data_IF_490594672577
#
_entry.id   IF_490594672577
#
_cell.length_a   1.000
_cell.length_b   1.000
_cell.length_c   1.000
_cell.angle_alpha   90.00
_cell.angle_beta   90.00
_cell.angle_gamma   90.00
#
_symmetry.space_group_name_H-M   'P 1'
#
loop_
_entity.id
_entity.type
_entity.pdbx_description
1 polymer ?
#
# COMPACT_ATOMS: atom_id res chain seq x y z
N UNK A 1 -6.11 -4.85 34.52
CA UNK A 1 -4.54 -4.02 34.55
C UNK A 1 -5.22 -3.11 33.57
N UNK A 2 -4.98 -1.99 33.65
CA UNK A 2 -5.33 -0.56 32.37
C UNK A 2 -3.99 0.22 31.63
N UNK A 3 -4.46 -0.30 30.29
CA UNK A 3 -3.05 0.04 29.56
C UNK A 3 -3.51 1.55 29.00
N UNK A 4 -1.94 2.03 29.64
CA UNK A 4 -2.15 3.81 29.40
C UNK A 4 -1.85 3.88 28.07
N UNK A 5 -2.45 4.41 26.90
CA UNK A 5 -2.13 4.95 25.47
C UNK A 5 -1.91 6.33 25.68
N UNK A 6 -0.26 6.05 25.84
CA UNK A 6 0.25 7.64 25.60
C UNK A 6 0.68 7.72 24.12
N UNK A 7 -0.26 8.64 23.86
CA UNK A 7 -0.20 9.46 22.33
C UNK A 7 1.00 9.94 22.29
N UNK A 8 1.82 9.96 21.55
CA UNK A 8 3.60 10.35 20.79
C UNK A 8 3.95 10.66 19.93
N UNK A 9 3.75 12.16 19.09
CA UNK A 9 3.66 12.36 17.62
C UNK A 9 4.77 12.64 16.96
N UNK A 10 4.51 12.24 15.48
CA UNK A 10 5.96 12.47 14.88
C UNK A 10 7.17 12.15 14.54
N UNK A 11 7.17 11.01 13.70
CA UNK A 11 9.25 11.21 13.21
C UNK A 11 9.11 12.53 12.02
N UNK A 12 10.08 13.47 12.70
CA UNK A 12 9.55 14.68 12.40
C UNK A 12 10.20 15.33 11.52
N UNK A 13 11.02 14.67 10.60
CA UNK A 13 11.08 14.80 9.51
C UNK A 13 10.37 13.66 8.58
N UNK A 14 9.92 13.85 7.82
CA UNK A 14 9.23 13.16 7.04
C UNK A 14 9.73 13.93 5.42
N UNK A 15 11.08 13.88 4.76
CA UNK A 15 11.34 14.52 3.84
C UNK A 15 10.37 14.12 2.49
N UNK A 16 9.98 14.86 1.84
CA UNK A 16 8.78 15.15 1.04
C UNK A 16 8.81 13.29 -0.34
N UNK A 17 8.63 12.64 -0.03
CA UNK A 17 8.98 11.42 -1.10
C UNK A 17 7.98 11.81 -2.14
N UNK A 18 8.78 11.62 -3.07
CA UNK A 18 7.78 11.04 -4.52
C UNK A 18 6.37 10.64 -4.35
N UNK A 19 5.28 11.10 -4.57
CA UNK A 19 3.94 10.11 -4.64
C UNK A 19 4.25 8.97 -4.73
N UNK A 20 3.60 7.94 -4.72
CA UNK A 20 3.37 6.43 -5.17
C UNK A 20 3.31 6.53 -6.61
N UNK A 21 3.36 6.23 -7.25
CA UNK A 21 3.14 6.23 -9.28
C UNK A 21 2.59 5.07 -8.84
N UNK A 22 1.06 5.30 -9.46
CA UNK A 22 0.27 3.93 -10.23
C UNK A 22 0.99 3.04 -11.26
N UNK A 23 1.19 2.23 -11.60
CA UNK A 23 1.50 1.42 -12.93
C UNK A 23 -0.37 0.72 -13.58
N UNK A 24 0.26 0.63 -15.03
CA UNK A 24 -0.95 -0.35 -15.56
C UNK A 24 -0.69 -1.77 -15.44
N UNK A 25 -1.32 -2.28 -14.87
CA UNK A 25 -1.15 -3.72 -14.43
C UNK A 25 -1.83 -4.75 -15.27
N UNK A 26 -3.11 -4.44 -16.10
CA UNK A 26 -3.89 -4.80 -16.89
C UNK A 26 -4.92 -4.11 -17.72
N UNK A 27 -5.04 -3.98 -19.01
CA UNK A 27 -6.06 -3.81 -20.32
C UNK A 27 -7.21 -4.51 -20.42
N UNK A 28 -8.36 -4.37 -20.79
CA UNK A 28 -9.40 -4.49 -20.52
C UNK A 28 -9.84 -5.57 -19.52
N UNK A 29 -9.79 -5.23 -18.29
CA UNK A 29 -10.19 -5.78 -16.90
C UNK A 29 -10.26 -4.51 -15.72
N UNK A 30 -11.24 -5.10 -14.74
CA UNK A 30 -11.30 -4.21 -13.73
C UNK A 30 -10.89 -5.21 -12.33
N UNK A 31 -10.91 -4.75 -11.55
CA UNK A 31 -11.00 -5.69 -10.13
C UNK A 31 -12.63 -5.22 -9.61
N UNK A 32 -12.85 -6.12 -8.80
CA UNK A 32 -13.96 -6.39 -8.37
C UNK A 32 -13.81 -6.30 -6.58
N UNK A 33 -12.76 -5.74 -6.65
CA UNK A 33 -12.50 -5.38 -4.90
C UNK A 33 -12.81 -4.02 -4.04
N UNK A 34 -13.22 -3.80 -3.38
CA UNK A 34 -13.81 -3.30 -2.24
C UNK A 34 -13.99 -1.56 -2.88
N UNK A 35 -14.61 -0.94 -3.30
CA UNK A 35 -14.61 0.48 -4.08
C UNK A 35 -14.34 0.94 -2.85
N UNK A 36 -13.10 2.04 -2.76
CA UNK A 36 -13.79 3.24 -1.31
C UNK A 36 -14.54 4.93 -1.97
N UNK A 37 -14.25 4.70 -2.80
CA UNK A 37 -14.85 5.89 -3.69
C UNK A 37 -14.63 5.28 -5.00
N UNK A 38 -15.98 6.19 -6.08
CA UNK A 38 -15.52 6.53 -7.60
C UNK A 38 -16.32 7.75 -8.29
N UNK A 39 -15.76 8.16 -9.34
CA UNK A 39 -15.47 9.63 -9.85
C UNK A 39 -15.83 9.37 -11.54
N UNK A 40 -16.88 10.12 -12.25
CA UNK A 40 -16.14 10.69 -12.94
C UNK A 40 -15.74 11.65 -13.64
N UNK A 41 -14.25 11.19 -13.96
CA UNK A 41 -13.11 11.99 -15.03
C UNK A 41 -12.50 11.57 -16.48
N UNK A 42 -11.53 13.05 -16.10
CA UNK A 42 -11.85 12.72 -17.89
C UNK A 42 -10.42 12.16 -17.99
N UNK A 43 -9.25 11.65 -17.69
CA UNK A 43 -8.22 10.93 -17.62
C UNK A 43 -7.64 10.29 -16.82
N UNK A 44 -6.47 9.73 -16.95
CA UNK A 44 -6.04 8.77 -15.95
C UNK A 44 -5.06 9.55 -15.28
N UNK A 45 -4.52 10.85 -15.21
CA UNK A 45 -3.97 11.70 -14.68
C UNK A 45 -4.94 12.02 -13.33
N UNK A 46 -6.14 12.35 -12.99
CA UNK A 46 -6.71 12.71 -12.34
C UNK A 46 -7.61 11.87 -11.36
N UNK A 47 -7.36 10.64 -12.30
CA UNK A 47 -7.56 9.32 -11.66
C UNK A 47 -6.52 8.93 -10.58
N UNK A 48 -5.48 9.11 -11.23
CA UNK A 48 -4.29 8.63 -9.91
C UNK A 48 -4.22 9.52 -8.62
N UNK A 49 -4.65 11.09 -9.08
CA UNK A 49 -4.78 12.46 -7.75
C UNK A 49 -5.72 12.29 -7.02
N UNK A 50 -6.99 11.76 -7.94
CA UNK A 50 -8.34 10.99 -7.15
C UNK A 50 -7.82 9.77 -5.89
N UNK A 51 -7.33 8.64 -6.67
CA UNK A 51 -6.85 7.63 -5.82
C UNK A 51 -5.59 8.15 -4.37
N UNK A 52 -5.00 9.04 -4.73
CA UNK A 52 -4.12 9.56 -4.01
C UNK A 52 -4.82 9.89 -2.58
N UNK A 53 -5.77 10.97 -3.03
CA UNK A 53 -6.30 11.85 -2.14
C UNK A 53 -7.82 10.86 -1.04
N UNK A 54 -7.79 9.64 -1.99
CA UNK A 54 -8.84 8.59 -0.99
C UNK A 54 -7.30 7.61 -0.58
N UNK A 55 -6.43 7.69 -0.65
CA UNK A 55 -5.50 6.70 -0.07
C UNK A 55 -5.49 5.45 -0.70
N UNK A 56 -6.13 5.64 -1.79
CA UNK A 56 -6.38 4.07 -2.38
C UNK A 56 -4.91 3.28 -2.95
N UNK A 57 -4.70 2.88 -3.07
CA UNK A 57 -3.64 1.23 -3.66
C UNK A 57 -3.68 0.81 -4.61
N UNK A 58 -5.38 0.90 -5.19
CA UNK A 58 -5.26 0.34 -6.60
C UNK A 58 -6.59 1.29 -7.72
N UNK A 59 -6.79 1.14 -8.63
CA UNK A 59 -8.05 1.73 -9.76
C UNK A 59 -8.93 0.70 -10.71
N UNK A 60 -9.79 0.78 -11.07
CA UNK A 60 -10.15 0.65 -12.47
C UNK A 60 -9.91 2.02 -12.74
N UNK A 61 -9.99 2.31 -14.66
CA UNK A 61 -10.12 3.44 -15.19
C UNK A 61 -10.26 3.15 -16.53
N UNK A 62 -11.46 3.70 -17.20
CA UNK A 62 -11.98 3.72 -18.66
C UNK A 62 -11.69 5.48 -19.32
N UNK A 63 -11.32 5.62 -20.43
CA UNK A 63 -11.75 7.09 -20.83
C UNK A 63 -12.97 6.86 -21.61
N UNK A 64 -13.58 8.14 -21.87
CA UNK A 64 -14.98 8.63 -21.86
C UNK A 64 -14.44 8.45 -23.67
N UNK A 65 -13.92 8.80 -23.92
CA UNK A 65 -13.43 8.26 -25.25
C UNK A 65 -13.90 7.37 -26.16
N UNK A 66 -13.96 6.09 -25.57
CA UNK A 66 -14.49 4.49 -25.64
C UNK A 66 -16.10 4.56 -25.34
N UNK A 67 -16.62 5.29 -24.66
CA UNK A 67 -18.48 5.77 -24.60
C UNK A 67 -18.37 6.74 -26.14
N UNK A 68 -17.96 7.69 -26.25
CA UNK A 68 -17.93 8.41 -27.09
C UNK A 68 -18.12 8.09 -28.35
N UNK A 69 -17.12 7.08 -28.93
CA UNK A 69 -17.20 5.89 -30.38
C UNK A 69 -18.14 4.58 -29.99
N UNK A 70 -18.86 4.57 -29.31
CA UNK A 70 -19.77 3.22 -28.82
C UNK A 70 -21.14 3.87 -29.09
N UNK A 71 -21.23 5.55 -28.92
CA UNK A 71 -22.35 6.31 -29.13
C UNK A 71 -23.72 5.65 -27.86
N UNK A 72 -23.00 5.45 -26.50
CA UNK A 72 -23.55 4.81 -25.09
C UNK A 72 -23.56 6.37 -24.64
N UNK A 73 -25.02 6.48 -23.95
CA UNK A 73 -25.25 7.80 -23.16
C UNK A 73 -24.25 7.81 -21.88
N UNK A 74 -23.31 8.84 -21.68
CA UNK A 74 -23.44 8.61 -20.61
C UNK A 74 -23.80 8.89 -19.42
N UNK A 75 -24.30 8.03 -18.59
CA UNK A 75 -24.90 8.67 -17.38
C UNK A 75 -24.97 9.18 -16.62
N UNK A 76 -25.28 10.15 -15.23
CA UNK A 76 -24.86 10.38 -14.42
C UNK A 76 -24.44 9.53 -13.52
N UNK A 77 -24.79 8.23 -13.18
CA UNK A 77 -24.34 7.21 -12.56
C UNK A 77 -22.95 6.16 -13.41
N UNK A 78 -22.57 6.94 -14.32
CA UNK A 78 -21.09 6.37 -14.96
C UNK A 78 -19.91 6.59 -14.34
N UNK A 79 -19.52 6.08 -13.39
CA UNK A 79 -18.11 6.57 -12.80
C UNK A 79 -17.30 6.04 -13.18
N UNK A 80 -16.46 6.09 -14.14
CA UNK A 80 -15.20 5.41 -14.94
C UNK A 80 -14.11 5.33 -14.37
N UNK A 81 -13.85 6.22 -13.29
CA UNK A 81 -12.68 6.30 -11.87
C UNK A 81 -13.26 5.77 -11.09
N UNK A 82 -12.59 4.26 -10.96
CA UNK A 82 -13.07 3.38 -9.14
C UNK A 82 -12.05 3.17 -8.89
N UNK A 83 -11.81 4.29 -7.02
CA UNK A 83 -10.21 3.87 -6.46
C UNK A 83 -10.71 2.96 -5.13
N UNK A 84 -10.25 2.00 -5.11
CA UNK A 84 -10.03 0.84 -4.16
C UNK A 84 -8.87 0.11 -3.16
N UNK A 85 -9.51 0.19 -2.23
CA UNK A 85 -8.77 -0.19 -1.12
C UNK A 85 -7.54 -1.34 -0.56
N UNK A 86 -7.84 -2.27 -1.95
CA UNK A 86 -6.63 -3.13 -1.67
C UNK A 86 -6.12 -3.47 -2.73
N UNK A 87 -5.09 -3.36 -3.48
CA UNK A 87 -4.61 -4.12 -4.91
C UNK A 87 -5.18 -5.55 -5.40
N UNK A 88 -5.11 -6.03 -6.31
CA UNK A 88 -4.80 -7.58 -6.41
C UNK A 88 -3.56 -8.05 -6.52
N UNK A 89 -3.70 -9.57 -4.91
CA UNK A 89 -3.50 -10.26 -5.07
C UNK A 89 -2.25 -11.45 -5.71
N UNK A 90 -1.52 -12.12 -5.64
CA UNK A 90 -1.22 -13.08 -6.71
C UNK A 90 -2.59 -14.30 -6.81
N UNK A 91 -3.73 -14.07 -6.25
CA UNK A 91 -4.65 -15.33 -6.66
C UNK A 91 -5.40 -14.68 -7.51
N UNK A 92 -5.89 -12.84 -7.46
CA UNK A 92 -6.51 -12.41 -8.70
C UNK A 92 -7.64 -12.98 -9.08
N UNK A 93 -8.53 -13.30 -8.14
CA UNK A 93 -9.80 -13.66 -8.18
C UNK A 93 -10.80 -12.78 -8.86
N UNK A 94 -10.82 -11.44 -7.83
CA UNK A 94 -11.39 -10.38 -8.72
C UNK A 94 -10.95 -9.78 -9.67
N UNK A 95 -10.33 -10.07 -10.43
CA UNK A 95 -9.66 -9.18 -11.62
C UNK A 95 -10.53 -9.98 -12.62
N UNK A 96 -11.95 -9.29 -12.93
CA UNK A 96 -12.28 -9.93 -14.23
C UNK A 96 -12.08 -9.06 -15.28
N UNK A 97 -12.43 -10.10 -16.53
CA UNK A 97 -12.10 -9.37 -18.01
C UNK A 97 -13.45 -8.14 -18.01
N UNK A 98 -13.31 -6.56 -18.65
CA UNK A 98 -13.99 -5.76 -18.93
C UNK A 98 -13.52 -5.16 -19.67
N UNK A 99 -13.71 -5.27 -20.76
CA UNK A 99 -12.76 -4.74 -22.38
C UNK A 99 -13.48 -2.88 -22.00
N UNK A 100 -13.86 -2.19 -21.16
CA UNK A 100 -13.84 -0.99 -20.97
C UNK A 100 -12.84 -0.16 -20.17
N UNK A 101 -12.36 -1.37 -19.38
CA UNK A 101 -11.59 -1.09 -18.12
C UNK A 101 -10.40 -0.86 -18.50
N UNK A 102 -9.28 -0.53 -18.11
CA UNK A 102 -7.85 -1.00 -17.29
C UNK A 102 -8.01 -0.75 -15.95
N UNK A 103 -7.00 -1.47 -15.32
CA UNK A 103 -6.54 -1.51 -13.78
C UNK A 103 -5.37 -1.16 -13.40
N UNK A 104 -4.84 -0.38 -12.71
CA UNK A 104 -3.85 0.12 -12.19
C UNK A 104 -3.96 -0.07 -11.12
N UNK A 105 -2.36 0.01 -9.94
CA UNK A 105 -2.05 0.05 -9.13
C UNK A 105 -0.90 0.32 -8.72
N UNK A 106 -0.42 1.02 -7.65
CA UNK A 106 0.86 0.99 -6.74
C UNK A 106 1.85 0.04 -6.97
N UNK A 107 1.31 -1.61 -6.71
CA UNK A 107 1.71 -2.63 -6.58
C UNK A 107 1.82 -4.02 -7.68
N UNK A 108 3.03 -2.90 -8.65
CA UNK A 108 3.59 -3.41 -10.06
C UNK A 108 3.64 -4.88 -10.04
N UNK A 109 4.69 -5.60 -9.11
CA UNK A 109 5.42 -6.94 -8.97
C UNK A 109 5.22 -7.31 -7.64
N UNK A 110 5.05 -8.79 -7.59
CA UNK A 110 5.52 -9.32 -6.42
C UNK A 110 5.89 -10.89 -6.85
N UNK A 111 7.78 -10.64 -6.21
CA UNK A 111 8.12 -12.29 -6.30
C UNK A 111 7.78 -12.81 -4.92
N UNK A 112 6.71 -13.50 -4.88
CA UNK A 112 6.72 -13.99 -3.46
C UNK A 112 6.98 -15.83 -3.14
N UNK A 113 7.44 -15.68 -2.06
CA UNK A 113 7.27 -17.50 -1.39
C UNK A 113 6.55 -17.71 -1.09
N UNK A 114 6.21 -19.16 -1.54
CA UNK A 114 4.85 -19.85 -0.87
C UNK A 114 4.48 -19.89 0.30
N UNK A 115 5.21 -19.57 1.10
CA UNK A 115 5.12 -19.73 2.77
C UNK A 115 5.01 -18.43 3.31
N UNK A 116 4.99 -16.99 2.72
CA UNK A 116 4.76 -15.48 2.99
C UNK A 116 3.45 -15.26 3.04
N UNK A 117 2.86 -14.27 4.08
CA UNK A 117 1.33 -13.97 4.11
C UNK A 117 1.73 -12.56 3.72
N UNK A 118 0.23 -12.58 2.83
CA UNK A 118 0.03 -11.28 2.04
C UNK A 118 -1.15 -10.71 2.99
N UNK A 119 -0.83 -9.69 4.00
CA UNK A 119 -2.35 -8.37 4.36
C UNK A 119 -1.78 -6.98 3.64
N UNK A 120 -2.74 -7.22 2.84
CA UNK A 120 -3.69 -5.75 2.77
C UNK A 120 -4.35 -4.67 3.63
N UNK A 121 -3.82 -3.48 4.33
CA UNK A 121 -4.70 -3.05 4.90
C UNK A 121 -5.12 -1.95 4.38
N UNK A 122 -6.50 -1.65 3.73
CA UNK A 122 -7.20 -0.35 2.82
C UNK A 122 -6.09 0.68 3.74
N UNK A 123 -5.93 1.58 2.68
CA UNK A 123 -5.19 3.15 3.05
C UNK A 123 -4.31 3.29 3.60
N UNK A 124 -3.60 1.69 4.30
CA UNK A 124 -2.22 1.66 4.55
C UNK A 124 -1.40 1.22 3.85
N UNK A 125 -1.36 0.25 3.47
CA UNK A 125 -0.68 -0.69 2.50
C UNK A 125 -0.82 -2.27 2.00
N UNK A 126 0.54 -2.77 1.22
CA UNK A 126 0.40 -3.78 1.46
C UNK A 126 1.62 -4.12 1.84
N UNK A 127 1.19 -5.36 2.67
CA UNK A 127 2.13 -5.80 3.32
C UNK A 127 2.91 -7.54 3.27
N UNK A 128 3.63 -7.72 3.41
CA UNK A 128 4.22 -9.12 3.58
C UNK A 128 4.68 -9.74 5.29
N UNK A 129 3.89 -10.71 5.53
CA UNK A 129 4.37 -11.15 6.96
C UNK A 129 4.79 -12.15 6.57
N UNK A 130 6.48 -12.35 7.11
CA UNK A 130 6.87 -13.33 6.86
C UNK A 130 6.67 -14.92 7.99
N UNK A 131 6.19 -15.93 7.94
CA UNK A 131 6.48 -17.18 8.72
C UNK A 131 7.99 -17.18 9.83
N UNK A 132 8.73 -17.32 8.85
CA UNK A 132 9.97 -17.93 9.35
C UNK A 132 10.45 -17.00 10.10
N UNK A 133 11.05 -17.02 11.34
CA UNK A 133 11.78 -15.90 12.04
C UNK A 133 13.31 -15.86 12.03
N UNK A 134 14.11 -14.87 11.78
CA UNK A 134 14.76 -14.13 11.47
C UNK A 134 15.63 -13.01 11.63
N UNK A 135 16.68 -12.76 12.49
CA UNK A 135 17.28 -11.83 12.34
C UNK A 135 17.40 -10.68 11.98
N UNK A 136 17.42 -8.96 12.13
CA UNK A 136 17.22 -8.09 11.50
C UNK A 136 17.54 -8.15 10.25
N UNK A 137 19.20 -8.18 9.84
CA UNK A 137 19.87 -8.18 9.32
C UNK A 137 19.35 -9.29 7.79
N UNK A 138 19.26 -10.36 8.21
CA UNK A 138 19.14 -11.12 6.98
C UNK A 138 16.85 -10.98 6.74
N UNK A 139 15.98 -10.44 7.82
CA UNK A 139 14.87 -9.99 7.62
C UNK A 139 14.54 -8.78 6.41
N UNK A 140 15.85 -7.35 6.68
CA UNK A 140 15.91 -6.77 6.04
C UNK A 140 16.35 -7.15 4.27
N UNK A 141 17.70 -8.05 4.27
CA UNK A 141 17.46 -8.31 3.08
C UNK A 141 16.68 -9.58 2.46
N UNK A 142 15.78 -10.22 3.18
CA UNK A 142 14.94 -10.44 2.39
C UNK A 142 13.58 -9.71 2.22
N UNK A 143 13.42 -8.50 2.57
CA UNK A 143 12.60 -7.50 2.05
C UNK A 143 13.21 -6.91 0.49
N UNK A 144 14.32 -6.67 0.75
CA UNK A 144 15.05 -6.47 -0.45
C UNK A 144 14.89 -7.45 -1.69
N UNK A 145 14.92 -8.55 -1.30
CA UNK A 145 14.86 -9.81 -2.41
C UNK A 145 13.50 -9.87 -2.70
N UNK A 146 12.34 -9.34 -2.67
CA UNK A 146 11.02 -9.24 -2.86
C UNK A 146 10.88 -8.08 -3.70
N UNK A 147 12.10 -6.74 -3.93
CA UNK A 147 11.99 -5.03 -4.03
C UNK A 147 11.29 -5.03 -3.26
N UNK A 148 10.86 -5.20 -1.84
CA UNK A 148 10.16 -4.23 -0.79
C UNK A 148 10.96 -3.48 0.29
N UNK A 149 10.74 -3.20 1.06
CA UNK A 149 11.33 -2.81 2.38
C UNK A 149 11.08 -3.44 3.72
N UNK A 150 11.81 -3.53 4.51
CA UNK A 150 11.27 -3.27 5.72
C UNK A 150 10.15 -1.98 6.36
N UNK A 151 8.93 -2.40 6.95
CA UNK A 151 8.03 -0.95 6.63
C UNK A 151 8.25 -0.61 8.06
N UNK A 152 7.69 0.60 7.77
CA UNK A 152 7.95 2.00 8.27
C UNK A 152 6.69 2.47 9.38
N UNK A 153 6.46 2.76 10.17
CA UNK A 153 5.75 3.55 11.50
C UNK A 153 5.59 4.81 11.44
N UNK A 154 5.35 5.68 10.63
CA UNK A 154 5.09 7.15 10.42
C UNK A 154 3.85 7.94 10.84
N UNK A 155 2.77 6.91 11.11
CA UNK A 155 1.45 7.52 11.65
C UNK A 155 0.70 6.43 12.36
N UNK A 156 0.19 7.39 13.67
CA UNK A 156 -0.71 6.34 14.29
C UNK A 156 -2.01 5.50 13.58
N UNK A 157 -2.20 5.95 12.75
CA UNK A 157 -3.45 4.72 11.56
C UNK A 157 -2.22 4.00 11.36
N UNK A 158 -1.17 3.65 10.87
CA UNK A 158 -0.37 2.80 10.29
C UNK A 158 0.21 1.94 11.28
N UNK A 159 0.46 2.08 12.43
CA UNK A 159 0.29 1.62 13.65
C UNK A 159 -0.09 0.59 14.10
N UNK A 160 -1.97 1.42 14.33
CA UNK A 160 -2.63 0.89 14.96
C UNK A 160 -3.06 -0.48 14.17
N UNK A 161 -3.99 -0.09 12.99
CA UNK A 161 -4.52 -0.77 11.84
C UNK A 161 -3.52 -1.96 11.79
N UNK A 162 -2.32 -1.63 11.88
CA UNK A 162 -1.02 -2.77 11.33
C UNK A 162 -0.75 -3.51 12.70
N UNK A 163 -0.96 -2.97 14.00
CA UNK A 163 -0.78 -3.86 15.22
C UNK A 163 -1.78 -5.18 15.26
N UNK A 164 -3.54 -4.18 15.19
CA UNK A 164 -4.35 -4.89 14.86
C UNK A 164 -4.33 -6.44 13.94
N UNK A 165 -3.14 -6.50 13.24
CA UNK A 165 -3.23 -7.58 11.74
C UNK A 165 -1.85 -8.81 12.14
N UNK A 166 -1.30 -8.68 13.28
CA UNK A 166 0.56 -8.96 13.90
C UNK A 166 -0.36 -10.05 15.19
N UNK A 167 -0.69 -9.45 15.59
CA UNK A 167 -0.69 -10.35 17.55
C UNK A 167 0.89 -10.09 18.14
N UNK A 168 0.43 -10.89 19.33
CA UNK A 168 1.84 -10.85 20.35
C UNK A 168 2.56 -10.89 19.59
N UNK A 169 3.17 -11.35 18.56
CA UNK A 169 4.37 -12.31 17.81
C UNK A 169 5.74 -11.05 18.42
N UNK A 170 6.33 -10.89 18.64
CA UNK A 170 7.83 -10.44 18.87
C UNK A 170 8.89 -9.78 17.93
N UNK A 171 9.51 -8.98 17.53
CA UNK A 171 9.93 -8.94 16.17
C UNK A 171 9.94 -7.12 16.35
N UNK A 172 11.19 -6.09 15.66
CA UNK A 172 11.49 -5.83 14.36
C UNK A 172 10.78 -5.52 13.31
N UNK A 173 10.11 -4.03 13.20
CA UNK A 173 10.17 -3.08 11.76
C UNK A 173 11.45 -2.29 11.58
N UNK A 174 11.17 -2.14 9.83
CA UNK A 174 12.31 -1.00 9.49
C UNK A 174 12.75 0.03 10.37
N UNK A 175 13.14 -0.25 11.45
CA UNK A 175 13.98 0.99 12.50
C UNK A 175 15.11 0.59 12.55
N UNK A 176 16.05 1.52 12.44
CA UNK A 176 17.36 0.80 13.08
C UNK A 176 18.10 1.93 13.87
N UNK A 177 19.35 2.03 14.21
CA UNK A 177 20.06 2.99 14.84
C UNK A 177 21.80 2.83 14.53
N UNK A 178 21.72 1.47 13.34
CA UNK A 178 23.40 1.72 13.19
C UNK A 178 23.92 2.28 12.63
N UNK A 179 23.48 4.03 11.94
CA UNK A 179 24.10 4.80 11.42
C UNK A 179 25.01 5.38 12.39
N UNK A 180 26.44 6.05 11.87
CA UNK A 180 27.48 6.87 12.81
C UNK A 180 26.78 7.66 13.62
N UNK A 181 25.63 8.41 13.19
CA UNK A 181 24.88 9.33 14.88
C UNK A 181 24.48 8.61 15.72
N UNK A 182 23.82 7.24 15.81
CA UNK A 182 23.63 6.62 16.83
C UNK A 182 21.72 7.28 16.89
N UNK A 183 20.92 7.65 15.75
CA UNK A 183 20.00 8.18 15.69
C UNK A 183 19.07 7.04 15.17
N UNK A 184 17.94 7.21 15.82
CA UNK A 184 17.27 6.03 15.44
C UNK A 184 16.63 6.60 13.72
N UNK A 185 16.32 5.80 12.88
CA UNK A 185 16.23 5.94 11.22
C UNK A 185 15.29 4.86 10.94
N UNK A 186 14.70 4.97 9.85
CA UNK A 186 14.02 4.07 8.97
C UNK A 186 14.52 3.79 7.52
N UNK A 187 14.02 2.62 6.98
CA UNK A 187 14.25 2.38 5.36
C UNK A 187 14.64 3.19 4.42
N UNK A 188 14.18 4.78 4.66
CA UNK A 188 13.90 5.75 4.28
C UNK A 188 14.97 6.98 4.66
N UNK A 189 15.47 6.61 5.85
CA UNK A 189 16.50 8.09 6.28
C UNK A 189 15.87 8.60 7.04
N UNK A 190 14.59 8.57 7.30
CA UNK A 190 13.67 9.82 8.30
C UNK A 190 14.38 9.65 9.78
N UNK A 191 14.67 10.29 10.27
CA UNK A 191 14.64 10.39 11.56
C UNK A 191 13.60 10.21 12.63
N UNK A 192 13.38 9.27 13.81
CA UNK A 192 12.24 8.96 14.61
C UNK A 192 12.87 9.61 15.77
N UNK A 193 12.45 10.38 16.57
CA UNK A 193 12.74 10.73 18.23
C UNK A 193 11.64 10.09 18.86
N UNK A 194 12.29 9.79 20.05
CA UNK A 194 11.65 8.67 20.71
C UNK A 194 10.99 7.01 19.77
N UNK A 195 11.06 6.29 20.51
CA UNK A 195 10.96 4.39 20.11
C UNK A 195 10.35 4.02 21.15
N UNK A 196 9.29 3.32 21.58
CA UNK A 196 8.93 1.88 22.30
C UNK A 196 8.34 0.76 21.35
N UNK A 197 9.16 -0.18 21.67
CA UNK A 197 9.26 -1.33 20.94
C UNK A 197 7.82 -1.84 19.80
N UNK A 198 8.22 -2.18 18.54
CA UNK A 198 7.89 -2.30 17.23
C UNK A 198 7.90 -3.78 16.48
N UNK A 199 7.30 -4.15 15.88
CA UNK A 199 7.12 -5.27 15.08
C UNK A 199 7.95 -5.51 13.86
N UNK A 200 7.52 -6.82 13.26
CA UNK A 200 8.44 -7.12 12.08
C UNK A 200 7.37 -7.57 11.38
N UNK A 201 7.42 -6.44 9.52
CA UNK A 201 6.33 -6.07 8.44
C UNK A 201 6.79 -5.85 7.74
N UNK A 202 7.16 -6.33 6.43
CA UNK A 202 7.48 -6.02 5.29
C UNK A 202 6.60 -5.30 4.23
N UNK A 203 7.04 -4.25 3.97
CA UNK A 203 6.37 -3.47 2.96
C UNK A 203 6.86 -3.15 1.42
N UNK A 204 6.00 -3.88 0.51
CA UNK A 204 6.42 -3.74 -0.79
C UNK A 204 6.34 -2.55 -1.62
N UNK A 205 6.53 -1.96 -2.58
CA UNK A 205 6.83 -0.50 -2.88
C UNK A 205 6.81 -0.75 -4.40
#
# INVERSE_FOLDING_TARGET
>A
MSIQILTINRCSKITRKAAPKFKLIRRNSRSTEFILSQKLLSNVEQCQEFARAKSALAFNFYSLEILMNSNIKIDEDQHNCQVIGCPETHMRNSLVNDEKFSYYSLYSRHKMRVNDTIKCIPRVGLFVISKEFKNYTNAQAECIKIHGKMAHIISAERNNELGNHLGDKPTYVGLSNRDKDHLWKNEFGNECHSIKYIHIITFVS
#
